data_IF_901047564984
#
_entry.id   IF_901047564984
#
_cell.length_a   1.000
_cell.length_b   1.000
_cell.length_c   1.000
_cell.angle_alpha   90.00
_cell.angle_beta   90.00
_cell.angle_gamma   90.00
#
_symmetry.space_group_name_H-M   'P 1'
#
loop_
_entity.id
_entity.type
_entity.pdbx_description
1 polymer ?
#
# COMPACT_ATOMS: atom_id res chain seq x y z
N UNK A 1 -3.03 0.69 3.29
CA UNK A 1 -4.03 -0.05 2.52
C UNK A 1 -4.97 -0.73 3.84
N UNK A 2 -4.34 -0.34 5.24
CA UNK A 2 -5.39 -0.58 6.08
C UNK A 2 -7.09 -0.49 6.57
N UNK A 3 -7.30 1.03 6.03
CA UNK A 3 -8.79 1.02 5.90
C UNK A 3 -9.24 0.43 4.96
N UNK A 4 -8.77 -0.17 4.30
CA UNK A 4 -9.83 -1.31 3.00
C UNK A 4 -10.18 -2.10 3.61
N UNK A 5 -9.99 -2.78 4.96
CA UNK A 5 -10.70 -3.99 5.73
C UNK A 5 -12.13 -3.41 6.44
N UNK A 6 -12.16 -2.27 6.12
CA UNK A 6 -13.83 -1.61 6.21
C UNK A 6 -14.45 -1.24 5.26
N UNK A 7 -13.64 -0.68 4.66
CA UNK A 7 -14.26 -0.12 3.33
C UNK A 7 -13.85 -1.13 1.41
N UNK A 8 -13.14 -2.17 2.13
CA UNK A 8 -12.93 -3.13 0.79
C UNK A 8 -11.81 -2.39 -0.22
N UNK A 9 -11.34 -2.52 -0.82
CA UNK A 9 -10.53 -2.50 -2.02
C UNK A 9 -11.10 -2.28 -3.30
N UNK A 10 -10.47 -0.63 -3.78
CA UNK A 10 -11.30 -0.60 -5.17
C UNK A 10 -10.05 -0.31 -5.94
N UNK A 11 -9.83 -0.57 -6.94
CA UNK A 11 -9.09 0.17 -8.02
C UNK A 11 -9.54 1.81 -8.14
N UNK A 12 -7.86 2.60 -8.54
CA UNK A 12 -8.09 4.08 -8.26
C UNK A 12 -8.83 4.62 -9.43
N UNK A 13 -9.32 4.26 -10.65
CA UNK A 13 -9.99 5.12 -11.45
C UNK A 13 -11.73 4.88 -10.74
N UNK A 14 -12.31 4.08 -9.52
CA UNK A 14 -13.29 3.77 -9.39
C UNK A 14 -13.47 4.64 -7.98
N UNK A 15 -12.41 4.98 -7.57
CA UNK A 15 -11.93 5.69 -5.93
C UNK A 15 -12.28 7.01 -6.38
N UNK A 16 -11.74 7.52 -7.86
CA UNK A 16 -11.87 8.79 -8.41
C UNK A 16 -13.65 8.94 -8.86
N UNK A 17 -14.27 8.20 -8.74
CA UNK A 17 -15.43 8.28 -9.35
C UNK A 17 -16.80 8.25 -7.96
N UNK A 18 -16.57 7.26 -6.83
CA UNK A 18 -17.24 7.30 -5.67
C UNK A 18 -17.98 8.25 -4.92
N UNK A 19 -16.99 9.92 -5.59
CA UNK A 19 -16.69 11.01 -5.22
C UNK A 19 -16.16 11.48 -3.37
N UNK A 20 -16.22 12.57 -2.58
CA UNK A 20 -15.60 13.23 -1.94
C UNK A 20 -15.80 12.58 -0.51
N UNK A 21 -17.02 11.75 -0.52
CA UNK A 21 -17.56 11.38 0.77
C UNK A 21 -16.89 10.07 1.20
N UNK A 22 -16.28 9.31 0.28
CA UNK A 22 -15.17 8.31 0.12
C UNK A 22 -14.07 8.65 0.70
N UNK A 23 -13.06 9.74 0.42
CA UNK A 23 -11.58 9.83 0.27
C UNK A 23 -11.92 10.46 1.83
N UNK A 24 -12.83 11.41 2.50
CA UNK A 24 -13.18 11.72 3.65
C UNK A 24 -13.53 10.56 4.82
N UNK A 25 -13.95 9.11 4.36
CA UNK A 25 -14.27 8.24 5.07
C UNK A 25 -12.28 7.34 5.42
N UNK A 26 -12.06 7.11 3.97
CA UNK A 26 -10.91 6.60 4.25
C UNK A 26 -9.30 7.29 4.92
N UNK A 27 -9.59 8.85 5.03
CA UNK A 27 -9.06 9.45 5.75
C UNK A 27 -9.21 9.74 7.29
N UNK A 28 -10.32 9.30 7.96
CA UNK A 28 -10.72 9.02 8.87
C UNK A 28 -10.38 7.70 9.55
N UNK A 29 -10.99 6.89 8.70
CA UNK A 29 -9.85 5.83 9.70
C UNK A 29 -8.49 5.20 9.31
N UNK A 30 -7.91 6.51 8.05
CA UNK A 30 -6.61 6.20 8.06
C UNK A 30 -5.91 6.80 9.74
N UNK A 31 -6.66 8.25 9.78
CA UNK A 31 -6.36 8.54 11.23
C UNK A 31 -6.60 7.80 12.35
N UNK A 32 -7.96 7.20 12.31
CA UNK A 32 -7.77 6.26 14.02
C UNK A 32 -7.31 5.50 13.99
N UNK A 33 -6.52 4.19 12.64
CA UNK A 33 -5.83 3.16 12.88
C UNK A 33 -4.51 3.81 12.67
N UNK A 34 -3.65 4.68 12.41
CA UNK A 34 -2.74 5.47 13.14
C UNK A 34 -2.60 5.19 14.49
N UNK A 35 -3.70 6.26 14.72
CA UNK A 35 -3.38 6.20 16.14
C UNK A 35 -3.56 5.49 16.88
N UNK A 36 -4.34 4.39 16.84
CA UNK A 36 -4.77 3.05 17.65
C UNK A 36 -3.15 2.50 17.47
N UNK A 37 -2.43 2.49 16.50
CA UNK A 37 -1.01 2.28 16.65
C UNK A 37 0.36 2.94 16.65
N UNK A 38 0.11 4.26 17.70
CA UNK A 38 0.68 5.06 18.32
C UNK A 38 1.67 5.71 16.91
N UNK A 39 0.52 5.73 15.82
CA UNK A 39 1.84 6.68 15.12
C UNK A 39 0.70 8.00 14.72
N UNK A 40 1.29 9.23 14.57
CA UNK A 40 0.54 10.36 14.19
C UNK A 40 -0.71 9.97 13.64
N UNK A 41 -1.85 10.86 13.12
CA UNK A 41 -3.23 10.62 12.69
C UNK A 41 -2.45 11.10 11.74
N UNK A 42 -1.87 11.96 11.14
CA UNK A 42 -1.16 12.76 9.76
C UNK A 42 -0.08 12.71 9.78
N UNK A 43 0.41 11.49 8.59
CA UNK A 43 2.07 11.18 8.54
C UNK A 43 2.85 12.66 8.19
N UNK A 44 3.90 12.57 8.35
CA UNK A 44 4.40 13.28 7.78
C UNK A 44 4.75 13.39 6.10
N UNK A 45 4.70 14.74 5.51
CA UNK A 45 4.37 14.66 3.73
C UNK A 45 5.65 13.70 3.00
N UNK A 46 6.73 14.21 3.46
CA UNK A 46 8.09 13.32 3.24
C UNK A 46 7.48 11.59 3.13
N UNK A 47 7.48 11.18 4.18
CA UNK A 47 6.52 9.73 4.56
C UNK A 47 5.86 9.38 3.68
N UNK A 48 4.80 9.98 3.68
CA UNK A 48 3.27 9.72 2.42
C UNK A 48 4.18 9.59 1.62
N UNK A 49 4.73 10.61 0.97
CA UNK A 49 5.54 10.56 -0.39
C UNK A 49 5.95 9.56 -0.82
N UNK A 50 7.31 8.52 0.86
CA UNK A 50 7.98 7.74 -0.03
C UNK A 50 7.12 6.40 0.09
N UNK A 51 5.70 6.61 0.84
CA UNK A 51 4.85 5.49 0.73
C UNK A 51 4.07 5.30 -0.25
N UNK A 52 3.52 6.28 -0.96
CA UNK A 52 3.22 6.59 -2.66
C UNK A 52 3.73 6.53 -3.54
N UNK A 53 5.03 6.15 -3.47
CA UNK A 53 6.42 5.37 -3.98
C UNK A 53 6.57 3.93 -3.80
N UNK A 54 6.40 4.01 -3.14
CA UNK A 54 6.65 2.41 -2.97
C UNK A 54 4.70 1.62 -3.34
N UNK A 55 3.99 2.55 -2.90
CA UNK A 55 2.67 1.98 -3.71
C UNK A 55 2.72 1.66 -5.58
N UNK A 56 2.97 3.05 -6.06
CA UNK A 56 3.34 3.20 -7.13
C UNK A 56 3.75 1.72 -7.78
N UNK A 57 5.03 1.69 -7.17
CA UNK A 57 6.35 0.39 -7.85
C UNK A 57 5.50 -1.42 -7.70
N UNK A 58 4.89 -1.05 -6.43
CA UNK A 58 3.97 -2.18 -6.31
C UNK A 58 3.10 -2.66 -7.19
N UNK A 59 2.03 -1.56 -7.55
CA UNK A 59 1.88 -1.60 -8.38
C UNK A 59 1.81 -2.16 -10.23
N UNK A 60 2.80 -1.23 -10.69
CA UNK A 60 3.59 -1.48 -11.73
C UNK A 60 3.96 -3.33 -11.51
N UNK A 61 4.75 -3.51 -10.81
CA UNK A 61 5.05 -4.92 -10.75
C UNK A 61 3.86 -5.62 -10.47
N UNK A 62 2.69 -5.40 -9.55
CA UNK A 62 1.32 -6.30 -10.03
C UNK A 62 1.15 -6.19 -11.46
N UNK A 63 0.95 -5.14 -11.97
CA UNK A 63 0.38 -4.88 -13.72
C UNK A 63 1.10 -5.95 -14.46
N UNK A 64 2.39 -5.55 -14.45
CA UNK A 64 3.69 -6.76 -15.48
C UNK A 64 3.38 -7.92 -14.83
N UNK A 65 3.48 -8.50 -13.77
CA UNK A 65 3.96 -9.89 -13.78
C UNK A 65 2.55 -10.78 -13.23
N UNK A 66 1.57 -10.51 -12.64
CA UNK A 66 0.21 -11.14 -11.97
C UNK A 66 -1.22 -10.52 -12.89
N UNK A 67 -1.17 -9.26 -13.82
CA UNK A 67 -2.29 -8.23 -14.49
C UNK A 67 -2.45 -8.50 -15.32
N UNK A 68 -1.04 -8.74 -16.30
CA UNK A 68 -1.08 -9.38 -17.82
C UNK A 68 -1.02 -7.82 -18.42
N UNK A 69 -0.49 -7.10 -17.95
CA UNK A 69 -0.17 -5.71 -18.75
C UNK A 69 0.73 -5.58 -19.60
N UNK A 70 1.09 -5.23 -20.23
CA UNK A 70 2.43 -4.76 -20.83
C UNK A 70 3.40 -4.13 -20.06
N UNK A 71 4.53 -3.92 -20.45
CA UNK A 71 5.43 -2.90 -19.70
C UNK A 71 4.95 -1.37 -20.36
N UNK A 72 4.87 -1.23 -21.10
CA UNK A 72 4.42 0.24 -22.10
C UNK A 72 2.96 0.97 -21.18
N UNK A 73 1.89 -0.62 -20.85
CA UNK A 73 0.99 -0.31 -20.17
C UNK A 73 1.30 0.08 -18.84
N UNK A 74 1.94 -0.30 -18.51
CA UNK A 74 2.02 -0.35 -17.10
C UNK A 74 3.10 1.27 -16.49
N UNK A 75 4.28 1.70 -17.43
CA UNK A 75 4.76 2.68 -17.43
C UNK A 75 3.95 3.83 -17.59
N UNK A 76 3.10 3.74 -19.04
CA UNK A 76 1.59 4.74 -18.80
C UNK A 76 1.01 5.11 -17.52
N UNK A 77 0.75 3.90 -16.94
CA UNK A 77 -0.21 4.05 -15.79
C UNK A 77 0.32 4.46 -14.63
N UNK A 78 1.27 3.75 -14.35
CA UNK A 78 1.73 3.91 -13.39
C UNK A 78 3.32 4.66 -13.20
N UNK A 79 4.00 5.14 -14.18
CA UNK A 79 4.91 5.53 -14.19
C UNK A 79 6.02 4.44 -15.36
N UNK A 80 7.19 5.28 -15.44
CA UNK A 80 8.25 4.10 -15.53
C UNK A 80 8.95 3.54 -14.37
N UNK A 81 9.29 2.80 -14.01
CA UNK A 81 9.41 2.21 -12.71
C UNK A 81 11.63 2.79 -12.55
N UNK A 82 11.94 3.47 -14.15
CA UNK A 82 13.18 3.95 -13.88
C UNK A 82 14.56 3.25 -13.83
N UNK A 83 15.08 3.37 -12.97
CA UNK A 83 16.99 2.92 -12.41
C UNK A 83 16.04 1.93 -11.65
N UNK A 84 14.77 1.88 -10.76
CA UNK A 84 14.36 0.87 -9.59
C UNK A 84 15.13 -0.32 -9.91
N UNK A 85 16.20 -0.94 -9.27
CA UNK A 85 16.77 -2.03 -9.36
C UNK A 85 15.83 -3.38 -9.03
N UNK A 86 14.93 -3.83 -10.06
CA UNK A 86 13.45 -4.71 -10.20
C UNK A 86 14.28 -6.00 -9.95
N UNK A 87 15.22 -6.42 -10.24
CA UNK A 87 15.81 -7.74 -10.05
C UNK A 87 15.72 -8.41 -8.41
N UNK A 88 15.01 -9.59 -8.63
CA UNK A 88 14.50 -10.19 -7.50
C UNK A 88 13.27 -10.08 -6.90
N UNK A 89 12.70 -8.58 -7.57
CA UNK A 89 10.87 -8.09 -6.94
C UNK A 89 9.97 -9.02 -7.85
N UNK A 90 9.86 -10.32 -7.14
CA UNK A 90 8.78 -11.50 -7.60
C UNK A 90 7.60 -11.21 -6.63
N UNK A 91 6.20 -11.33 -7.69
CA UNK A 91 5.74 -11.41 -7.21
C UNK A 91 4.68 -13.04 -6.96
N UNK A 92 4.41 -13.22 -5.74
CA UNK A 92 4.14 -14.78 -5.37
C UNK A 92 2.56 -15.04 -5.03
N UNK A 93 1.76 -14.91 -5.63
CA UNK A 93 0.02 -15.60 -5.28
C UNK A 93 0.42 -16.53 -4.25
N UNK A 94 -0.36 -16.15 -3.07
CA UNK A 94 -0.09 -17.15 -1.43
C UNK A 94 -1.75 -17.10 -1.20
N UNK A 95 -2.21 -18.67 -0.35
CA UNK A 95 -2.97 -18.33 0.01
C UNK A 95 -3.44 -17.81 1.36
N UNK A 96 -4.60 -16.91 1.23
CA UNK A 96 -4.51 -15.85 2.32
C UNK A 96 -4.13 -16.02 3.77
N UNK A 97 -4.39 -17.39 4.24
CA UNK A 97 -3.84 -18.11 5.68
C UNK A 97 -2.53 -17.58 6.02
N UNK A 98 -2.05 -17.67 4.92
CA UNK A 98 -0.04 -17.63 4.71
C UNK A 98 0.23 -15.93 4.57
N UNK A 99 -0.69 -15.24 3.79
CA UNK A 99 -0.36 -13.98 4.13
C UNK A 99 -0.80 -13.15 4.96
N UNK A 100 -1.88 -13.71 5.73
CA UNK A 100 -2.09 -12.59 6.71
C UNK A 100 -1.69 -13.33 8.18
N UNK A 101 -1.17 -14.26 7.89
CA UNK A 101 -0.02 -14.92 9.10
C UNK A 101 1.46 -14.00 9.28
N UNK A 102 1.90 -13.98 7.88
CA UNK A 102 3.54 -13.31 7.58
C UNK A 102 2.95 -11.79 7.79
N UNK A 103 1.91 -11.38 7.09
CA UNK A 103 1.39 -9.84 7.73
C UNK A 103 1.63 -9.30 9.04
N UNK A 104 0.90 -10.14 10.12
CA UNK A 104 0.78 -9.89 11.48
C UNK A 104 1.78 -10.10 11.63
N UNK A 105 2.71 -11.25 11.68
CA UNK A 105 4.08 -11.17 11.91
C UNK A 105 5.33 -10.24 11.51
N UNK A 106 4.80 -9.70 10.82
CA UNK A 106 5.95 -8.14 9.77
C UNK A 106 5.51 -7.20 11.06
N UNK A 107 4.03 -7.23 11.15
CA UNK A 107 3.62 -5.78 12.01
C UNK A 107 4.12 -5.91 13.49
N UNK A 108 3.98 -7.14 13.79
CA UNK A 108 4.27 -7.50 15.35
C UNK A 108 6.20 -6.93 15.44
N UNK A 109 6.95 -7.44 14.40
CA UNK A 109 8.38 -7.18 14.35
C UNK A 109 8.42 -5.67 14.71
N UNK A 110 7.79 -5.10 13.20
CA UNK A 110 8.02 -3.85 13.53
C UNK A 110 7.35 -2.94 14.76
N UNK A 111 6.14 -3.07 15.77
CA UNK A 111 5.59 -2.56 16.06
C UNK A 111 6.69 -2.64 17.74
N UNK A 112 7.30 -3.80 17.20
CA UNK A 112 8.44 -3.87 18.89
C UNK A 112 9.61 -3.28 18.41
N UNK A 113 9.92 -3.63 17.53
CA UNK A 113 11.26 -2.18 17.58
C UNK A 113 10.56 -0.22 17.63
N UNK A 114 9.71 -0.50 17.20
CA UNK A 114 9.25 0.99 17.52
C UNK A 114 8.92 1.41 18.97
N UNK A 115 8.95 0.40 19.92
CA UNK A 115 8.72 0.29 21.26
C UNK A 115 10.31 0.37 22.08
N UNK A 116 11.04 -0.76 21.12
CA UNK A 116 12.61 -0.45 21.91
C UNK A 116 13.29 0.78 21.42
N UNK A 117 12.99 1.75 20.42
CA UNK A 117 13.88 2.88 20.37
C UNK A 117 13.11 3.77 20.76
N UNK A 118 12.21 3.36 22.07
CA UNK A 118 11.67 4.96 22.84
C UNK A 118 12.58 4.78 24.31
#
# INVERSE_FOLDING_TARGET
>A
DAPEYVIGDMISPVKAAVGPGYAALDERLTAAIHIRFGLPAVLPATIKREIKRADRLSAWLEAVQIAGFTRSEADRLFGAAGNHDMRGLTIALRPPVEVRRDYVARHDELSARMVAEL
#
